data_IF_850562678220
#
_entry.id   IF_850562678220
#
_cell.length_a   1.000
_cell.length_b   1.000
_cell.length_c   1.000
_cell.angle_alpha   90.00
_cell.angle_beta   90.00
_cell.angle_gamma   90.00
#
_symmetry.space_group_name_H-M   'P 1'
#
loop_
_entity.id
_entity.type
_entity.pdbx_description
1 polymer ?
#
# COMPACT_ATOMS: atom_id res chain seq x y z
N UNK A 1 -27.04 -8.01 -2.62
CA UNK A 1 -26.28 -7.57 -1.69
C UNK A 1 -24.99 -8.82 -1.21
N UNK A 2 -25.72 -9.99 -1.00
CA UNK A 2 -24.60 -11.10 -0.41
C UNK A 2 -23.39 -11.15 -1.86
N UNK A 3 -23.54 -11.32 -3.09
CA UNK A 3 -22.69 -11.47 -3.88
C UNK A 3 -22.07 -10.36 -4.35
N UNK A 4 -22.16 -8.91 -4.05
CA UNK A 4 -21.77 -7.79 -4.67
C UNK A 4 -20.85 -7.93 -2.97
N UNK A 5 -20.99 -7.95 -1.76
CA UNK A 5 -20.08 -8.21 -0.75
C UNK A 5 -19.33 -9.22 -0.90
N UNK A 6 -19.69 -10.13 -1.37
CA UNK A 6 -18.63 -11.42 -1.36
C UNK A 6 -17.63 -11.16 -2.60
N UNK A 7 -18.12 -10.46 -3.70
CA UNK A 7 -17.30 -10.07 -4.99
C UNK A 7 -16.11 -8.84 -4.67
N UNK A 8 -16.57 -8.53 -3.78
CA UNK A 8 -16.07 -7.36 -3.36
C UNK A 8 -14.96 -7.41 -2.07
N UNK A 9 -15.02 -8.49 -0.93
CA UNK A 9 -14.04 -9.25 -0.42
C UNK A 9 -13.50 -10.31 -1.66
N UNK A 10 -13.76 -10.56 -2.03
CA UNK A 10 -12.93 -11.67 -3.16
C UNK A 10 -12.31 -11.27 -3.84
N UNK A 11 -12.55 -9.98 -4.80
CA UNK A 11 -11.36 -9.58 -5.30
C UNK A 11 -10.40 -8.77 -4.39
N UNK A 12 -10.72 -7.96 -3.47
CA UNK A 12 -9.51 -7.94 -2.42
C UNK A 12 -9.24 -9.12 -2.03
N UNK A 13 -9.55 -10.16 -1.72
CA UNK A 13 -8.89 -11.35 -1.51
C UNK A 13 -8.25 -11.92 -2.44
N UNK A 14 -8.66 -11.94 -3.89
CA UNK A 14 -7.92 -12.47 -4.87
C UNK A 14 -6.52 -11.19 -5.38
N UNK A 15 -6.48 -10.18 -4.89
CA UNK A 15 -5.70 -8.96 -4.91
C UNK A 15 -4.48 -9.31 -3.80
N UNK A 16 -4.94 -9.84 -2.82
CA UNK A 16 -4.30 -10.50 -1.43
C UNK A 16 -3.58 -11.69 -2.24
N UNK A 17 -3.98 -12.53 -2.73
CA UNK A 17 -3.54 -14.05 -3.05
C UNK A 17 -2.20 -14.16 -4.21
N UNK A 18 -2.74 -13.06 -4.98
CA UNK A 18 -1.41 -13.07 -6.04
C UNK A 18 -0.63 -11.35 -5.91
N UNK A 19 -0.96 -11.18 -4.84
CA UNK A 19 -0.10 -9.81 -4.59
C UNK A 19 0.92 -10.15 -3.28
N UNK A 20 1.93 -10.49 -3.77
CA UNK A 20 3.31 -10.05 -3.21
C UNK A 20 3.60 -8.56 -2.98
N UNK A 21 3.75 -7.78 -1.57
CA UNK A 21 4.27 -6.92 -1.48
C UNK A 21 5.21 -6.38 -0.59
N UNK A 22 5.93 -4.92 -1.30
CA UNK A 22 7.07 -3.90 -0.78
C UNK A 22 6.87 -2.72 -0.68
N UNK A 23 7.04 -2.18 0.40
CA UNK A 23 8.11 -0.88 0.80
C UNK A 23 9.53 -1.58 1.04
N UNK A 24 10.52 -0.52 1.09
CA UNK A 24 12.01 -0.54 0.77
C UNK A 24 12.20 -0.68 2.67
N UNK A 25 13.15 -1.56 2.96
CA UNK A 25 12.81 -1.75 4.35
C UNK A 25 13.48 -0.92 5.42
N UNK A 26 12.44 -0.17 5.98
CA UNK A 26 12.85 0.81 7.12
C UNK A 26 13.38 0.98 8.32
N UNK A 27 13.33 -0.10 8.36
CA UNK A 27 14.12 -0.80 9.71
C UNK A 27 15.53 -0.62 9.37
N UNK A 28 15.80 -1.12 7.75
CA UNK A 28 17.69 -0.90 8.04
C UNK A 28 17.55 0.99 6.95
N UNK A 29 16.96 1.96 7.69
CA UNK A 29 17.52 3.67 6.91
C UNK A 29 18.68 3.55 7.69
N UNK A 30 18.48 3.45 8.74
CA UNK A 30 20.22 3.85 9.05
C UNK A 30 21.50 2.76 9.18
N UNK A 31 20.35 1.25 8.57
CA UNK A 31 21.74 0.29 9.23
C UNK A 31 23.25 0.73 7.91
N UNK A 32 24.20 0.36 8.93
CA UNK A 32 25.51 0.13 7.93
C UNK A 32 25.57 -0.62 7.29
N UNK A 33 26.36 -0.31 6.18
CA UNK A 33 26.77 -1.46 5.20
C UNK A 33 25.56 -1.86 4.21
N UNK A 34 23.92 -1.41 4.93
CA UNK A 34 23.32 -1.81 3.75
C UNK A 34 22.76 -1.10 2.41
N UNK A 35 22.90 -2.00 1.64
CA UNK A 35 23.72 -1.70 -0.13
C UNK A 35 21.86 -0.49 -0.47
N UNK A 36 21.27 -0.95 -0.21
CA UNK A 36 19.37 -0.59 -0.70
C UNK A 36 19.26 0.97 -0.46
N UNK A 37 19.78 1.41 1.07
CA UNK A 37 19.33 2.45 1.62
C UNK A 37 19.34 3.39 0.70
N UNK A 38 19.97 3.87 -0.79
CA UNK A 38 19.45 5.11 -1.74
C UNK A 38 18.63 5.16 -1.83
N UNK A 39 17.62 4.04 -1.95
CA UNK A 39 16.13 4.21 -2.36
C UNK A 39 15.14 4.55 -1.70
N UNK A 40 15.87 4.46 -0.31
CA UNK A 40 15.54 5.04 0.78
C UNK A 40 15.68 6.91 0.87
N UNK A 41 16.70 7.16 0.83
CA UNK A 41 17.52 8.47 0.25
C UNK A 41 18.04 7.99 -0.66
N UNK A 42 18.32 8.97 -1.54
CA UNK A 42 19.28 9.44 -2.44
C UNK A 42 20.45 9.55 -2.25
N UNK A 43 20.29 10.39 -1.14
CA UNK A 43 21.89 11.31 -0.48
C UNK A 43 22.81 10.24 0.44
N UNK A 44 22.11 8.76 0.42
CA UNK A 44 23.01 7.43 1.13
C UNK A 44 23.66 6.68 0.06
N UNK A 45 24.96 6.93 -0.45
CA UNK A 45 25.88 6.59 -1.10
C UNK A 45 26.40 4.65 -0.12
N UNK A 46 26.10 3.57 -1.17
CA UNK A 46 26.71 2.50 -0.85
C UNK A 46 27.80 2.99 -0.09
N UNK A 47 28.49 1.85 0.18
CA UNK A 47 30.24 1.36 0.92
C UNK A 47 30.67 1.14 -0.30
N UNK A 48 30.45 0.50 -1.04
CA UNK A 48 31.24 -0.22 -2.47
C UNK A 48 30.73 -0.16 -3.67
N UNK A 49 30.98 -0.19 -4.67
CA UNK A 49 30.46 -0.67 -5.75
C UNK A 49 29.85 -2.00 -5.63
N UNK A 50 28.72 -2.01 -6.47
CA UNK A 50 28.43 -3.52 -6.96
C UNK A 50 27.31 -3.49 -7.67
N UNK A 51 26.59 -5.11 -8.18
CA UNK A 51 26.64 -5.58 -8.95
C UNK A 51 25.23 -6.73 -8.36
N UNK A 52 23.77 -6.85 -8.95
CA UNK A 52 23.37 -7.49 -8.15
C UNK A 52 22.66 -8.25 -9.52
N UNK A 53 22.36 -9.82 -9.62
CA UNK A 53 21.71 -10.44 -10.74
C UNK A 53 20.28 -10.30 -10.55
N UNK A 54 19.17 -10.57 -11.67
CA UNK A 54 17.98 -10.81 -11.81
C UNK A 54 17.58 -11.49 -10.49
N UNK A 55 16.16 -11.12 -9.91
CA UNK A 55 15.88 -11.88 -8.95
C UNK A 55 16.63 -11.64 -7.43
N UNK A 56 17.57 -11.02 -7.45
CA UNK A 56 18.76 -12.35 -6.27
C UNK A 56 19.39 -10.36 -5.48
N UNK A 57 19.18 -9.48 -6.64
CA UNK A 57 19.44 -8.33 -5.63
C UNK A 57 18.23 -7.49 -4.38
N UNK A 58 17.12 -7.23 -4.87
CA UNK A 58 16.31 -6.36 -3.81
C UNK A 58 14.60 -6.99 -3.93
N UNK A 59 14.75 -8.19 -3.29
CA UNK A 59 13.12 -8.64 -3.27
C UNK A 59 11.81 -8.23 -1.53
N UNK A 60 11.60 -7.58 -2.01
CA UNK A 60 10.51 -7.46 -0.85
C UNK A 60 9.14 -7.61 -1.33
N UNK A 61 8.51 -7.91 0.19
CA UNK A 61 6.96 -8.36 -0.05
C UNK A 61 7.06 -7.98 1.32
N UNK A 62 5.06 -7.50 1.50
CA UNK A 62 5.23 -7.23 2.25
C UNK A 62 3.23 -6.53 2.21
N UNK A 63 2.34 -6.73 3.26
CA UNK A 63 1.27 -6.33 3.61
C UNK A 63 1.19 -5.53 4.70
N UNK A 64 0.69 -4.80 5.05
CA UNK A 64 0.29 -3.78 5.93
C UNK A 64 -1.80 -3.59 6.46
N UNK A 65 -2.04 -3.84 7.51
CA UNK A 65 -3.24 -3.86 7.86
C UNK A 65 -3.59 -2.99 9.67
N UNK A 66 -4.69 -2.40 9.46
CA UNK A 66 -4.99 -1.91 10.51
C UNK A 66 -6.89 -2.77 10.85
N UNK A 67 -6.62 -4.34 9.84
CA UNK A 67 -7.28 -5.30 10.12
C UNK A 67 -6.55 -6.01 10.35
N UNK A 68 -7.53 -7.51 11.66
CA UNK A 68 -6.99 -8.77 12.21
C UNK A 68 -7.61 -9.23 11.88
N UNK A 69 -7.71 -10.85 11.53
CA UNK A 69 -8.88 -11.99 11.38
C UNK A 69 -10.15 -11.97 12.44
N UNK A 70 -8.88 -11.39 13.79
CA UNK A 70 -9.88 -11.43 14.84
C UNK A 70 -10.96 -10.33 15.10
N UNK A 71 -11.15 -9.43 14.02
CA UNK A 71 -12.13 -8.08 13.99
C UNK A 71 -13.28 -8.69 13.65
N UNK A 72 -13.54 -9.50 12.84
CA UNK A 72 -14.53 -10.26 11.95
C UNK A 72 -14.89 -11.65 12.43
N UNK A 73 -14.24 -12.44 13.39
CA UNK A 73 -14.57 -13.80 13.73
C UNK A 73 -14.12 -13.45 15.07
N UNK A 74 -15.09 -14.31 15.88
CA UNK A 74 -15.22 -14.21 17.65
C UNK A 74 -15.50 -15.50 18.01
N UNK A 75 -14.65 -15.75 18.94
CA UNK A 75 -14.52 -17.46 19.32
C UNK A 75 -15.66 -17.57 20.30
N UNK A 76 -16.99 -18.85 19.98
CA UNK A 76 -17.58 -19.30 20.43
C UNK A 76 -17.64 -20.39 21.70
N UNK A 77 -18.70 -20.54 22.49
CA UNK A 77 -18.51 -21.09 23.97
C UNK A 77 -18.02 -23.09 23.63
N UNK A 78 -18.49 -23.13 22.22
CA UNK A 78 -18.37 -24.59 21.91
C UNK A 78 -17.01 -24.73 21.31
N UNK A 79 -16.31 -24.02 21.25
CA UNK A 79 -14.66 -23.96 20.93
C UNK A 79 -14.72 -23.50 18.78
N UNK A 80 -15.74 -22.97 18.49
CA UNK A 80 -16.05 -22.74 17.48
C UNK A 80 -15.35 -21.65 16.94
N UNK A 81 -15.75 -20.55 15.68
CA UNK A 81 -16.02 -19.05 15.11
C UNK A 81 -17.19 -18.71 14.84
N UNK A 82 -17.53 -17.41 15.28
CA UNK A 82 -19.07 -16.47 14.66
C UNK A 82 -18.22 -15.50 13.98
N UNK A 83 -19.14 -15.10 13.19
CA UNK A 83 -18.74 -13.37 12.79
C UNK A 83 -19.25 -12.39 13.09
N UNK A 84 -18.66 -11.23 12.73
CA UNK A 84 -19.48 -10.19 13.51
C UNK A 84 -20.60 -9.79 13.55
N UNK A 85 -21.32 -10.45 12.55
CA UNK A 85 -22.49 -10.56 12.12
C UNK A 85 -23.73 -11.37 13.03
N UNK A 86 -23.39 -12.22 13.34
CA UNK A 86 -23.93 -12.73 14.38
C UNK A 86 -24.48 -12.40 15.72
N UNK A 87 -25.39 -12.27 16.28
CA UNK A 87 -26.02 -11.60 17.42
C UNK A 87 -25.66 -11.55 18.85
N UNK A 88 -25.14 -12.58 18.65
CA UNK A 88 -24.14 -12.99 20.20
C UNK A 88 -23.02 -11.76 20.15
N UNK A 89 -22.48 -10.95 19.43
CA UNK A 89 -21.30 -10.00 18.97
C UNK A 89 -22.24 -8.77 19.17
N UNK A 90 -22.05 -7.79 20.44
CA UNK A 90 -22.48 -6.88 20.49
C UNK A 90 -21.84 -5.38 19.65
N UNK A 91 -22.75 -4.58 19.27
CA UNK A 91 -22.30 -3.68 18.01
C UNK A 91 -21.00 -2.86 18.53
N UNK A 92 -21.29 -2.57 20.03
CA UNK A 92 -19.91 -2.10 20.93
C UNK A 92 -18.43 -2.50 20.94
N UNK A 93 -18.69 -4.44 20.81
CA UNK A 93 -17.45 -5.12 20.72
C UNK A 93 -16.76 -5.00 19.49
N UNK A 94 -17.58 -5.21 18.18
CA UNK A 94 -17.64 -4.96 16.89
C UNK A 94 -16.46 -3.63 16.89
N UNK A 95 -16.90 -2.51 17.12
CA UNK A 95 -16.76 -1.48 16.73
C UNK A 95 -16.25 -0.65 17.41
N UNK A 96 -15.62 -1.45 18.75
CA UNK A 96 -14.20 -0.76 19.20
C UNK A 96 -13.09 -1.77 19.13
N UNK A 97 -13.43 -2.62 18.14
CA UNK A 97 -11.89 -3.03 17.39
C UNK A 97 -11.64 -2.50 16.09
N UNK A 98 -12.28 -1.81 15.02
CA UNK A 98 -12.68 -1.04 14.12
C UNK A 98 -12.17 0.74 14.03
N UNK A 99 -10.83 0.97 13.76
CA UNK A 99 -10.36 2.21 13.99
C UNK A 99 -11.05 2.83 12.57
N UNK A 100 -11.27 4.45 12.83
CA UNK A 100 -12.26 5.45 12.21
C UNK A 100 -12.35 5.50 10.74
N UNK A 101 -10.77 5.13 10.26
CA UNK A 101 -10.54 4.39 8.72
C UNK A 101 -9.89 3.03 8.61
N UNK A 102 -10.18 2.14 8.06
CA UNK A 102 -9.70 0.49 8.13
C UNK A 102 -8.94 1.17 6.99
N UNK A 103 -7.26 0.48 6.70
CA UNK A 103 -6.74 0.70 5.73
C UNK A 103 -6.09 -0.68 5.78
N UNK A 104 -6.13 -0.85 4.22
CA UNK A 104 -5.21 -2.07 3.97
C UNK A 104 -4.06 -1.88 2.74
N UNK A 105 -2.50 -1.96 2.95
CA UNK A 105 -1.49 -1.63 1.72
C UNK A 105 -0.99 -2.59 1.41
N UNK A 106 -1.08 -3.51 -0.04
CA UNK A 106 -0.33 -4.23 0.16
C UNK A 106 0.94 -3.10 -1.54
N UNK A 107 2.68 -3.71 -1.73
CA UNK A 107 3.01 -3.40 -2.11
C UNK A 107 4.52 -4.49 -3.10
N UNK A 108 4.99 -4.57 -4.04
CA UNK A 108 5.37 -5.67 -4.59
C UNK A 108 6.88 -4.61 -4.94
N UNK A 109 8.43 -5.28 -5.03
CA UNK A 109 9.10 -4.58 -5.65
C UNK A 109 10.39 -5.79 -6.03
N UNK A 110 10.36 -5.74 -7.20
CA UNK A 110 11.26 -6.92 -7.41
C UNK A 110 12.46 -6.22 -7.90
N UNK A 111 14.40 -6.27 -7.98
CA UNK A 111 14.93 -5.58 -8.65
C UNK A 111 15.28 -6.86 -9.75
N UNK A 112 14.92 -6.14 -10.73
CA UNK A 112 15.46 -7.16 -11.92
C UNK A 112 17.31 -6.72 -12.27
N UNK A 113 17.56 -5.94 -12.50
CA UNK A 113 18.56 -5.12 -12.65
C UNK A 113 18.90 -4.13 -11.20
N UNK A 114 20.19 -4.13 -10.78
CA UNK A 114 20.83 -3.46 -10.03
C UNK A 114 22.12 -3.04 -9.90
N UNK A 115 23.14 -1.86 -10.49
CA UNK A 115 24.15 -2.04 -10.10
C UNK A 115 24.60 0.02 -9.39
N UNK A 116 25.55 -0.32 -8.65
CA UNK A 116 25.83 1.07 -8.23
C UNK A 116 28.01 1.28 -8.13
N UNK A 117 28.20 2.50 -8.54
CA UNK A 117 29.74 2.64 -8.81
C UNK A 117 30.25 3.83 -8.67
N UNK A 118 31.58 4.03 -8.08
CA UNK A 118 32.04 5.54 -7.44
C UNK A 118 32.84 5.54 -8.20
N UNK A 119 32.54 7.19 -8.71
CA UNK A 119 33.65 7.82 -9.41
C UNK A 119 34.11 8.87 -8.24
N UNK A 120 35.40 9.50 -8.08
CA UNK A 120 35.66 10.22 -7.22
C UNK A 120 34.67 10.47 -5.88
N UNK A 121 34.20 11.47 -5.66
CA UNK A 121 33.15 11.86 -4.66
C UNK A 121 31.90 11.30 -4.98
N UNK A 122 31.35 11.35 -5.86
CA UNK A 122 30.20 10.87 -6.38
C UNK A 122 30.01 9.28 -6.95
N UNK A 123 28.45 9.14 -6.32
CA UNK A 123 27.67 7.83 -6.48
C UNK A 123 26.93 7.15 -7.67
N UNK A 124 27.32 6.37 -8.50
CA UNK A 124 25.83 6.43 -9.09
C UNK A 124 25.58 4.70 -9.41
N UNK A 125 24.01 4.98 -9.48
CA UNK A 125 23.18 4.10 -9.50
C UNK A 125 22.76 3.89 -10.79
N UNK A 126 22.11 2.48 -11.12
CA UNK A 126 21.45 1.87 -12.64
C UNK A 126 20.88 1.04 -11.79
N UNK A 127 19.50 1.12 -11.84
CA UNK A 127 18.42 -0.15 -11.55
C UNK A 127 17.05 -0.14 -12.81
N UNK A 128 17.18 -1.09 -12.65
CA UNK A 128 15.39 -1.75 -13.51
C UNK A 128 15.16 -2.99 -12.14
N UNK A 129 13.93 -2.23 -12.22
CA UNK A 129 12.89 -2.71 -11.27
C UNK A 129 11.40 -2.96 -11.03
N UNK A 130 10.49 -4.10 -11.09
CA UNK A 130 9.26 -4.39 -11.13
C UNK A 130 8.72 -3.45 -10.08
N UNK A 131 7.92 -2.94 -9.90
CA UNK A 131 6.81 -2.25 -9.12
C UNK A 131 5.04 -2.67 -8.62
N UNK A 132 4.62 -3.36 -7.86
CA UNK A 132 3.02 -3.61 -7.78
C UNK A 132 2.91 -2.90 -6.73
N UNK A 133 2.11 -1.58 -6.49
CA UNK A 133 1.59 -1.57 -4.58
C UNK A 133 -0.26 -1.47 -5.26
N UNK A 134 -0.91 -1.63 -4.10
CA UNK A 134 -2.16 -1.64 -3.99
C UNK A 134 -3.04 -1.40 -2.62
N UNK A 135 -4.09 -0.90 -2.46
CA UNK A 135 -5.09 -0.88 -1.67
C UNK A 135 -5.96 -0.67 -1.10
N UNK A 136 -6.54 -0.45 0.01
CA UNK A 136 -7.74 -0.69 0.04
C UNK A 136 -8.23 0.68 1.55
N UNK A 137 -9.11 0.97 1.59
CA UNK A 137 -9.75 2.42 2.24
C UNK A 137 -11.31 1.68 2.81
N UNK A 138 -12.04 1.86 3.63
CA UNK A 138 -13.01 1.58 4.27
C UNK A 138 -13.25 2.32 5.65
N UNK A 139 -14.21 3.71 5.70
CA UNK A 139 -14.28 3.97 6.73
C UNK A 139 -15.18 3.73 7.85
N UNK A 140 -15.19 3.93 9.07
CA UNK A 140 -15.84 2.53 10.47
C UNK A 140 -17.49 3.10 10.06
N UNK A 141 -17.38 3.66 9.59
CA UNK A 141 -19.50 3.60 8.86
C UNK A 141 -19.95 3.06 8.04
N UNK A 142 -19.00 2.50 7.60
CA UNK A 142 -19.28 0.97 6.30
C UNK A 142 -19.23 0.19 7.57
N UNK A 143 -18.70 -0.10 8.44
CA UNK A 143 -19.19 -1.27 9.58
C UNK A 143 -19.94 -1.28 10.05
N UNK A 144 -20.25 0.15 11.15
CA UNK A 144 -21.17 0.47 11.56
C UNK A 144 -22.81 0.23 10.77
N UNK A 145 -22.72 0.49 9.65
CA UNK A 145 -24.12 0.44 8.65
C UNK A 145 -24.21 -1.06 8.85
N UNK A 146 -22.87 -1.85 8.55
CA UNK A 146 -23.54 -3.62 8.15
C UNK A 146 -23.93 -3.95 9.04
N UNK A 147 -23.12 -3.47 10.34
CA UNK A 147 -23.70 -4.39 11.78
C UNK A 147 -25.10 -3.97 12.42
N UNK A 148 -24.99 -2.41 12.38
CA UNK A 148 -26.29 -2.03 13.56
C UNK A 148 -27.59 -1.61 12.11
N UNK A 149 -26.96 -1.49 10.94
CA UNK A 149 -28.55 -1.01 10.16
C UNK A 149 -29.07 -0.01 10.73
N UNK A 150 -30.64 0.13 10.61
CA UNK A 150 -31.50 1.06 11.22
C UNK A 150 -31.84 0.60 12.45
N UNK A 151 -31.24 -0.43 13.33
CA UNK A 151 -31.83 -0.97 14.43
C UNK A 151 -31.54 -0.47 15.81
N UNK A 152 -30.86 0.70 15.54
CA UNK A 152 -30.19 1.61 16.42
C UNK A 152 -31.07 3.00 16.43
N UNK A 153 -31.71 2.96 15.82
CA UNK A 153 -32.32 4.73 16.27
C UNK A 153 -31.12 5.44 14.96
N UNK A 154 -30.44 5.14 14.37
CA UNK A 154 -29.77 5.24 13.52
C UNK A 154 -30.49 5.85 11.96
N UNK A 155 -30.65 7.40 12.21
CA UNK A 155 -31.59 6.93 10.30
C UNK A 155 -30.70 7.41 9.31
N UNK A 156 -29.23 8.20 9.54
CA UNK A 156 -28.66 8.68 8.76
C UNK A 156 -26.75 7.64 8.44
N UNK A 157 -26.72 7.66 7.42
CA UNK A 157 -25.79 6.76 6.99
C UNK A 157 -24.70 8.07 6.23
N UNK A 158 -23.48 8.99 6.64
CA UNK A 158 -22.34 9.21 5.66
C UNK A 158 -21.36 8.18 5.43
N UNK A 159 -21.09 7.68 4.05
CA UNK A 159 -19.93 6.52 4.16
C UNK A 159 -19.27 7.03 2.70
N UNK A 160 -18.15 7.68 2.75
CA UNK A 160 -17.23 8.20 2.31
C UNK A 160 -15.81 8.02 2.42
N UNK A 161 -15.11 7.62 0.87
CA UNK A 161 -13.80 7.47 0.49
C UNK A 161 -13.87 5.70 1.47
N UNK A 162 -14.78 4.89 0.35
CA UNK A 162 -14.54 3.50 -0.09
C UNK A 162 -13.98 2.91 -1.17
N UNK A 163 -12.40 2.60 -1.37
CA UNK A 163 -12.12 2.20 -2.22
C UNK A 163 -11.49 1.08 -2.23
N UNK A 164 -10.64 0.66 -3.06
CA UNK A 164 -9.48 -0.13 -3.55
C UNK A 164 -8.65 0.32 -4.66
N UNK A 165 -7.45 0.31 -5.11
CA UNK A 165 -6.47 0.62 -5.83
C UNK A 165 -5.60 -0.36 -6.17
N UNK A 166 -5.15 -0.74 -7.11
CA UNK A 166 -3.96 -1.63 -7.90
C UNK A 166 -3.15 -0.80 -8.64
N UNK A 167 -1.96 -1.28 -8.77
CA UNK A 167 -1.10 0.01 -9.31
C UNK A 167 0.44 -1.09 -9.99
N UNK A 168 0.68 -1.08 -11.27
CA UNK A 168 2.11 -1.97 -11.48
C UNK A 168 2.98 -1.27 -12.44
N UNK A 169 3.99 -1.24 -12.34
CA UNK A 169 4.62 -0.45 -13.64
C UNK A 169 6.25 -1.56 -12.98
N UNK A 170 6.99 -1.00 -14.73
CA UNK A 170 8.66 -1.45 -14.78
C UNK A 170 8.99 -0.12 -14.69
N UNK A 171 10.46 0.21 -14.06
CA UNK A 171 11.06 1.72 -13.56
C UNK A 171 12.30 1.25 -13.79
N UNK A 172 12.94 1.99 -14.85
CA UNK A 172 14.26 2.17 -15.45
C UNK A 172 14.84 3.52 -14.68
N UNK A 173 15.80 3.66 -13.38
CA UNK A 173 16.02 4.78 -12.51
C UNK A 173 18.44 4.69 -12.97
N UNK A 174 17.97 5.93 -13.01
CA UNK A 174 19.62 6.57 -12.54
C UNK A 174 19.67 7.33 -11.74
N UNK A 175 20.40 7.20 -10.32
CA UNK A 175 21.06 7.67 -9.52
C UNK A 175 22.32 8.36 -9.13
N UNK A 176 22.35 9.21 -8.77
CA UNK A 176 23.55 10.50 -8.69
C UNK A 176 23.73 10.79 -7.41
N UNK A 177 24.78 10.44 -6.80
CA UNK A 177 25.15 11.33 -5.23
C UNK A 177 26.52 12.40 -4.90
N UNK A 178 26.28 12.99 -4.33
CA UNK A 178 27.56 13.23 -4.44
C UNK A 178 27.46 14.01 -2.77
N UNK A 179 28.87 14.25 -2.14
CA UNK A 179 29.38 14.66 -0.62
C UNK A 179 29.98 16.54 -1.24
N UNK A 180 28.73 17.08 -1.18
CA UNK A 180 29.39 18.62 -1.48
C UNK A 180 30.34 19.35 -0.19
N UNK A 181 30.46 18.60 0.75
CA UNK A 181 31.32 18.81 1.95
C UNK A 181 31.43 17.88 3.01
N UNK A 182 32.63 18.05 3.82
CA UNK A 182 32.58 16.96 4.50
C UNK A 182 31.65 16.39 5.82
N UNK A 183 30.58 17.60 5.81
CA UNK A 183 29.04 17.89 6.80
C UNK A 183 28.11 17.73 5.65
N UNK A 184 27.85 16.97 4.18
CA UNK A 184 26.45 17.57 3.56
C UNK A 184 26.67 16.39 2.69
N UNK A 185 25.62 15.75 2.21
CA UNK A 185 25.70 14.90 1.23
C UNK A 185 24.39 15.16 0.61
N UNK A 186 23.83 15.27 -0.97
CA UNK A 186 22.95 15.26 -1.84
C UNK A 186 22.80 13.81 -2.62
N UNK A 187 21.41 13.78 -3.53
CA UNK A 187 21.43 12.33 -4.06
C UNK A 187 20.17 12.96 -4.63
N UNK A 188 20.12 12.46 -5.95
CA UNK A 188 18.87 12.38 -6.99
C UNK A 188 18.75 10.84 -8.12
N UNK A 189 17.45 11.15 -8.11
CA UNK A 189 17.10 9.32 -9.09
C UNK A 189 15.92 10.06 -9.85
N UNK A 190 16.48 9.61 -10.69
CA UNK A 190 15.62 9.82 -12.45
C UNK A 190 14.72 8.69 -12.88
N UNK A 191 13.97 8.48 -12.70
CA UNK A 191 13.03 7.47 -13.43
C UNK A 191 12.61 7.71 -14.52
N UNK A 192 12.70 6.74 -15.37
CA UNK A 192 11.48 6.54 -16.48
C UNK A 192 10.14 5.45 -15.85
N UNK A 193 9.39 5.67 -16.15
CA UNK A 193 8.18 4.50 -15.37
C UNK A 193 7.74 4.14 -16.99
N UNK A 194 7.29 2.87 -17.14
CA UNK A 194 6.46 2.11 -17.77
C UNK A 194 5.29 1.58 -17.06
N UNK A 195 3.96 1.76 -17.47
CA UNK A 195 2.60 1.33 -16.82
C UNK A 195 2.52 0.10 -17.04
N UNK A 196 1.89 -1.00 -16.40
CA UNK A 196 1.72 -2.25 -17.06
C UNK A 196 0.47 -2.50 -16.47
N UNK A 197 -0.17 -2.14 -15.17
CA UNK A 197 -1.36 -2.26 -15.12
C UNK A 197 -1.72 -1.31 -14.33
N UNK A 198 -3.21 -0.88 -14.34
CA UNK A 198 -4.20 -0.16 -13.06
C UNK A 198 -5.41 -0.42 -13.02
N UNK A 199 -5.86 -0.15 -11.64
CA UNK A 199 -7.40 -0.38 -11.20
C UNK A 199 -7.75 0.45 -10.40
N UNK A 200 -8.83 1.45 -9.87
CA UNK A 200 -9.05 2.27 -9.06
C UNK A 200 -10.73 2.12 -9.00
N UNK A 201 -10.87 2.17 -8.10
CA UNK A 201 -12.75 2.07 -7.62
C UNK A 201 -12.24 3.02 -6.31
N UNK A 202 -13.34 4.03 -6.45
CA UNK A 202 -13.72 4.77 -4.99
C UNK A 202 -14.65 5.31 -5.24
N UNK A 203 -15.54 5.21 -4.08
CA UNK A 203 -17.00 5.30 -3.50
C UNK A 203 -16.60 7.05 -2.91
N UNK A 204 -16.70 7.77 -3.74
CA UNK A 204 -16.48 9.03 -2.87
C UNK A 204 -17.16 9.73 -1.54
N UNK A 205 -18.44 8.61 -2.12
CA UNK A 205 -20.17 9.54 -1.20
C UNK A 205 -21.19 8.58 -1.61
N UNK A 206 -21.46 7.76 -0.20
CA UNK A 206 -22.73 7.25 -0.03
C UNK A 206 -23.52 7.87 0.93
N UNK A 207 -24.52 8.10 0.73
CA UNK A 207 -25.51 8.89 2.25
C UNK A 207 -27.24 7.84 2.22
N UNK A 208 -26.81 7.67 3.53
CA UNK A 208 -28.09 6.67 3.57
C UNK A 208 -29.30 7.37 4.53
N UNK A 209 -30.06 7.98 4.12
CA UNK A 209 -31.24 7.89 5.51
C UNK A 209 -32.85 6.78 5.44
N UNK A 210 -32.41 6.25 6.37
CA UNK A 210 -33.49 5.62 6.63
C UNK A 210 -34.32 5.85 8.04
N UNK A 211 -35.29 6.41 7.12
CA UNK A 211 -36.66 7.30 8.71
C UNK A 211 -37.51 6.33 8.04
N UNK A 212 -38.43 6.09 9.77
CA UNK A 212 -39.74 5.61 9.15
C UNK A 212 -40.44 6.02 8.19
N UNK A 213 -40.57 6.89 7.78
CA UNK A 213 -41.47 7.81 6.34
C UNK A 213 -40.94 7.80 5.20
N UNK A 214 -39.61 7.42 5.31
CA UNK A 214 -38.76 8.02 3.89
C UNK A 214 -37.47 7.67 4.04
N UNK A 215 -37.34 6.94 3.07
CA UNK A 215 -35.66 6.24 3.00
C UNK A 215 -35.26 7.23 1.66
N UNK A 216 -33.75 7.79 1.77
CA UNK A 216 -32.82 8.60 0.82
C UNK A 216 -31.57 7.71 0.48
N UNK A 217 -31.27 7.62 -0.46
CA UNK A 217 -29.68 6.97 -0.71
C UNK A 217 -29.28 7.54 -1.88
N UNK A 218 -27.92 8.48 -1.25
CA UNK A 218 -27.24 9.11 -2.83
C UNK A 218 -25.94 8.46 -2.97
N UNK A 219 -25.51 7.93 -4.10
CA UNK A 219 -23.88 7.30 -4.20
C UNK A 219 -23.62 8.15 -5.27
N UNK A 220 -22.24 8.79 -4.94
CA UNK A 220 -21.18 8.57 -6.03
C UNK A 220 -20.04 8.01 -6.13
N UNK A 221 -19.77 7.54 -7.42
CA UNK A 221 -18.22 7.05 -7.37
C UNK A 221 -17.72 6.54 -8.73
N UNK A 222 -16.30 6.35 -8.47
CA UNK A 222 -15.88 6.46 -9.95
C UNK A 222 -14.77 5.01 -10.34
N UNK A 223 -14.69 4.42 -11.50
CA UNK A 223 -13.77 3.58 -11.13
C UNK A 223 -13.02 3.52 -13.09
N UNK A 224 -12.06 3.40 -12.84
CA UNK A 224 -10.72 3.51 -13.82
C UNK A 224 -9.98 2.56 -13.80
N UNK A 225 -9.92 1.84 -14.77
CA UNK A 225 -9.00 0.61 -15.17
C UNK A 225 -8.35 0.78 -16.64
N UNK A 226 -7.04 0.76 -16.33
CA UNK A 226 -5.69 0.51 -17.47
C UNK A 226 -4.86 -0.04 -17.77
N UNK A 227 -4.77 -0.70 -18.64
CA UNK A 227 -3.39 -1.55 -19.50
C UNK A 227 -4.06 -3.35 -19.65
N UNK A 228 -3.36 -3.82 -19.43
CA UNK A 228 -4.27 -5.48 -20.29
C UNK A 228 -5.44 -5.51 -19.22
N UNK A 229 -6.20 -4.89 -18.59
CA UNK A 229 -7.28 -5.04 -17.63
C UNK A 229 -8.56 -4.56 -18.68
N UNK A 230 -10.15 -4.92 -18.56
CA UNK A 230 -10.97 -4.43 -19.86
C UNK A 230 -12.24 -4.57 -18.25
N UNK A 231 -12.97 -3.62 -18.36
CA UNK A 231 -13.93 -3.50 -17.99
C UNK A 231 -15.13 -3.84 -19.05
N UNK A 232 -15.89 -5.46 -18.73
CA UNK A 232 -16.86 -5.67 -19.50
C UNK A 232 -18.15 -4.86 -19.44
N UNK A 233 -18.88 -4.64 -20.39
CA UNK A 233 -20.53 -4.37 -19.86
C UNK A 233 -21.58 -5.31 -20.17
N UNK A 234 -22.42 -5.28 -18.80
CA UNK A 234 -23.61 -6.46 -19.56
C UNK A 234 -24.33 -6.18 -20.26
N UNK A 235 -25.43 -6.47 -20.31
CA UNK A 235 -26.71 -6.71 -21.49
C UNK A 235 -26.97 -5.73 -21.39
N UNK A 236 -26.27 -4.26 -21.66
CA UNK A 236 -26.70 -2.98 -22.01
C UNK A 236 -25.83 -2.13 -22.29
N UNK A 237 -25.85 -0.89 -23.06
CA UNK A 237 -24.33 -0.54 -23.72
C UNK A 237 -23.12 0.08 -23.40
N UNK A 238 -24.00 0.55 -21.24
CA UNK A 238 -23.06 1.18 -21.01
C UNK A 238 -22.47 0.72 -19.13
N UNK A 239 -23.44 0.03 -19.03
CA UNK A 239 -23.25 -1.03 -17.34
C UNK A 239 -21.83 -1.78 -17.31
N UNK A 240 -21.72 -1.71 -16.62
CA UNK A 240 -20.24 -2.56 -16.09
C UNK A 240 -20.40 -3.53 -15.42
N UNK A 241 -19.94 -4.71 -15.71
CA UNK A 241 -20.13 -6.09 -15.31
C UNK A 241 -18.75 -6.29 -14.19
N UNK A 242 -18.70 -5.65 -13.10
CA UNK A 242 -17.80 -5.76 -12.02
C UNK A 242 -17.37 -7.10 -11.76
N UNK A 243 -18.29 -8.28 -11.96
CA UNK A 243 -17.99 -9.39 -11.84
C UNK A 243 -17.24 -10.20 -12.48
N UNK A 244 -17.20 -9.79 -13.85
CA UNK A 244 -16.56 -10.29 -14.70
C UNK A 244 -15.36 -9.39 -15.34
N UNK A 245 -14.18 -8.94 -14.66
CA UNK A 245 -13.17 -7.77 -14.90
C UNK A 245 -12.07 -9.34 -15.49
N UNK A 246 -12.05 -8.94 -16.80
CA UNK A 246 -11.04 -10.20 -17.24
C UNK A 246 -9.68 -9.33 -17.19
N UNK A 247 -8.55 -10.13 -16.82
CA UNK A 247 -6.82 -9.96 -16.67
C UNK A 247 -6.89 -10.16 -18.02
N UNK A 248 -6.65 -9.57 -18.88
CA UNK A 248 -6.01 -9.74 -20.35
C UNK A 248 -5.21 -10.79 -20.41
N UNK A 249 -5.19 -11.19 -21.74
CA UNK A 249 -4.67 -12.07 -22.61
C UNK A 249 -2.94 -12.16 -22.56
N UNK A 250 -2.53 -13.32 -22.70
CA UNK A 250 -0.85 -13.01 -22.97
C UNK A 250 -0.73 -11.84 -24.23
N UNK A 251 -1.64 -11.94 -25.16
CA UNK A 251 -1.65 -11.41 -26.91
C UNK A 251 -1.49 -9.94 -26.16
N UNK A 252 -2.84 -9.89 -25.70
CA UNK A 252 -3.41 -8.09 -25.51
C UNK A 252 -1.95 -7.26 -24.16
N UNK A 253 -1.15 -8.67 -23.29
CA UNK A 253 -0.19 -8.03 -23.01
C UNK A 253 1.41 -7.76 -23.77
N UNK A 254 1.23 -8.53 -25.01
CA UNK A 254 2.15 -8.12 -26.02
C UNK A 254 2.02 -6.92 -26.92
N UNK A 255 0.68 -6.92 -27.02
CA UNK A 255 0.48 -5.44 -28.09
C UNK A 255 0.80 -4.36 -26.93
N UNK A 256 0.25 -4.46 -25.69
CA UNK A 256 0.47 -3.61 -24.53
C UNK A 256 1.64 -3.10 -24.72
N UNK A 257 2.60 -4.17 -24.75
CA UNK A 257 4.76 -3.26 -24.30
C UNK A 257 4.19 -2.69 -26.03
N UNK A 258 3.51 -2.76 -27.15
CA UNK A 258 4.46 -2.14 -28.22
C UNK A 258 4.14 -0.82 -27.98
N UNK A 259 2.86 -0.09 -27.61
CA UNK A 259 2.13 1.17 -27.06
C UNK A 259 2.52 1.58 -25.59
N UNK A 260 3.58 1.50 -25.08
CA UNK A 260 3.26 1.44 -23.40
C UNK A 260 3.06 3.12 -22.85
N UNK A 261 1.92 2.78 -21.48
CA UNK A 261 2.13 3.99 -20.56
C UNK A 261 3.11 4.03 -19.98
N UNK A 262 3.53 5.79 -20.51
CA UNK A 262 4.99 6.19 -19.80
C UNK A 262 4.96 6.93 -19.15
N UNK A 263 5.16 7.24 -17.81
CA UNK A 263 5.80 8.09 -17.28
C UNK A 263 7.37 8.95 -16.56
N UNK A 264 7.34 9.44 -15.80
CA UNK A 264 8.28 10.08 -15.41
C UNK A 264 8.87 10.22 -13.86
N UNK A 265 9.49 9.87 -13.34
CA UNK A 265 9.42 10.58 -11.72
C UNK A 265 10.80 10.38 -11.32
N UNK A 266 10.79 11.14 -9.73
CA UNK A 266 12.23 11.68 -8.90
C UNK A 266 12.09 11.25 -7.73
N UNK A 267 13.33 11.01 -7.19
CA UNK A 267 13.49 10.70 -5.85
C UNK A 267 14.70 11.99 -5.81
N UNK A 268 14.52 12.49 -4.56
CA UNK A 268 15.52 13.91 -3.77
C UNK A 268 15.92 13.45 -2.40
N UNK A 269 17.10 13.90 -2.15
CA UNK A 269 17.39 13.41 -0.76
C UNK A 269 18.59 14.16 -0.28
N UNK A 270 18.92 14.63 1.03
CA UNK A 270 20.28 15.15 1.56
C UNK A 270 19.86 14.80 2.82
N UNK A 271 21.59 14.53 3.66
CA UNK A 271 21.74 14.60 4.61
C UNK A 271 23.09 15.44 4.85
N UNK A 272 22.45 15.88 6.33
CA UNK A 272 23.65 16.34 7.16
C UNK A 272 24.28 15.59 8.28
N UNK A 273 25.78 15.69 8.34
CA UNK A 273 25.99 15.16 9.66
C UNK A 273 26.63 16.52 10.56
N UNK A 274 26.40 16.16 11.49
CA UNK A 274 26.20 17.54 12.66
C UNK A 274 26.84 17.14 14.33
N UNK A 275 27.27 18.45 14.66
CA UNK A 275 27.91 17.91 16.54
C UNK A 275 28.61 16.56 16.53
N UNK A 276 29.34 16.05 15.38
CA UNK A 276 30.35 15.23 15.26
C UNK A 276 29.31 13.50 15.50
N UNK A 277 28.27 13.42 16.72
CA UNK A 277 27.57 11.82 16.57
C UNK A 277 26.40 12.14 15.71
N UNK A 278 25.71 13.06 15.23
CA UNK A 278 24.24 13.17 14.87
C UNK A 278 24.52 13.19 12.92
N UNK A 279 23.61 12.65 12.38
CA UNK A 279 23.39 13.03 11.02
C UNK A 279 21.85 12.91 10.74
N UNK A 280 21.37 13.92 10.51
CA UNK A 280 20.07 14.39 10.12
C UNK A 280 19.70 13.79 7.78
N UNK A 281 18.50 13.79 7.73
CA UNK A 281 18.27 13.68 6.54
C UNK A 281 16.93 13.56 6.30
N UNK A 282 16.73 13.98 5.18
CA UNK A 282 15.45 14.44 4.32
C UNK A 282 15.49 13.91 3.04
N UNK A 283 14.16 13.15 2.60
CA UNK A 283 14.27 12.76 1.17
C UNK A 283 12.78 13.15 0.43
N UNK A 284 12.23 12.79 -0.04
CA UNK A 284 11.13 12.42 -1.43
C UNK A 284 11.18 11.44 -2.05
N UNK A 285 10.72 10.73 -1.94
CA UNK A 285 10.93 9.50 -3.62
C UNK A 285 9.30 9.09 -3.72
N UNK A 286 9.75 9.10 -5.53
CA UNK A 286 8.62 8.76 -6.28
C UNK A 286 7.65 9.94 -6.87
N UNK A 287 8.38 11.11 -6.92
CA UNK A 287 7.68 12.28 -7.12
C UNK A 287 7.51 12.44 -8.47
N UNK A 288 6.41 11.96 -8.75
CA UNK A 288 6.10 11.94 -10.75
C UNK A 288 4.88 11.56 -10.97
N UNK A 289 4.80 10.96 -11.79
CA UNK A 289 3.53 10.49 -12.45
C UNK A 289 3.83 9.83 -14.02
N UNK A 290 2.39 8.90 -14.23
CA UNK A 290 1.97 7.95 -15.49
C UNK A 290 1.48 8.34 -16.47
N UNK A 291 1.55 9.03 -17.64
CA UNK A 291 0.23 8.61 -18.74
C UNK A 291 0.11 7.87 -19.21
N UNK A 292 -1.21 7.39 -18.63
CA UNK A 292 -2.01 6.18 -19.09
C UNK A 292 -2.53 6.25 -20.29
N UNK A 293 -2.77 5.35 -20.94
CA UNK A 293 -3.03 5.11 -22.73
C UNK A 293 -4.02 3.84 -22.35
N UNK A 294 -5.17 4.32 -22.89
CA UNK A 294 -6.25 2.81 -23.34
C UNK A 294 -6.95 2.65 -21.84
N UNK A 295 -7.14 4.07 -21.08
CA UNK A 295 -8.16 3.86 -20.02
C UNK A 295 -9.29 3.47 -20.38
N UNK A 296 -9.82 3.14 -19.40
CA UNK A 296 -11.41 2.73 -19.41
C UNK A 296 -11.79 3.53 -18.23
N UNK A 297 -13.04 4.35 -18.11
CA UNK A 297 -13.67 5.18 -17.25
C UNK A 297 -15.37 4.67 -16.71
N UNK A 298 -15.97 4.84 -16.14
CA UNK A 298 -16.95 4.73 -15.59
C UNK A 298 -17.14 5.08 -13.94
N UNK A 299 -18.19 5.31 -14.22
CA UNK A 299 -19.26 6.45 -12.79
C UNK A 299 -20.26 5.88 -12.66
N UNK A 300 -20.66 5.99 -10.76
CA UNK A 300 -21.85 6.25 -10.37
C UNK A 300 -22.70 6.97 -10.90
N UNK A 301 -23.84 6.78 -11.88
CA UNK A 301 -24.80 7.62 -12.33
C UNK A 301 -25.35 8.78 -11.52
N UNK A 302 -25.12 8.83 -10.13
CA UNK A 302 -25.57 9.79 -9.31
C UNK A 302 -26.90 10.20 -9.78
N UNK A 303 -27.16 10.47 -8.46
CA UNK A 303 -29.07 10.59 -8.39
C UNK A 303 -29.39 10.88 -6.61
N UNK A 304 -30.14 11.22 -6.45
CA UNK A 304 -31.43 10.59 -4.93
C UNK A 304 -32.01 9.60 -5.55
N UNK A 305 -32.18 8.75 -5.16
CA UNK A 305 -32.89 7.64 -4.62
C UNK A 305 -34.05 7.75 -3.47
N UNK A 306 -35.36 7.82 -3.58
CA UNK A 306 -36.32 7.95 -2.84
C UNK A 306 -37.14 7.00 -2.33
N UNK A 307 -37.31 6.16 -1.18
CA UNK A 307 -38.64 5.34 -1.54
C UNK A 307 -39.28 5.95 0.58
N UNK A 308 -39.94 5.84 -0.04
CA UNK A 308 -42.11 6.48 0.95
C UNK A 308 -42.46 5.57 1.33
N UNK A 309 -42.47 3.91 1.00
CA UNK A 309 -43.50 2.94 1.53
C UNK A 309 -43.93 2.24 -0.24
N UNK A 310 -44.38 1.00 -0.02
CA UNK A 310 -45.68 0.02 -0.92
C UNK A 310 -46.64 0.47 -1.30
N UNK A 311 -46.94 1.15 -2.15
CA UNK A 311 -48.30 1.69 -2.82
C UNK A 311 -49.23 0.15 -3.16
N UNK A 312 -48.67 -0.81 -3.55
CA UNK A 312 -49.94 -1.95 -4.43
C UNK A 312 -49.95 -3.23 -3.73
N UNK A 313 -49.45 -2.97 -2.23
CA UNK A 313 -50.03 -4.07 -1.69
C UNK A 313 -51.29 -4.55 -1.42
N UNK A 314 -51.49 -6.27 -2.03
CA UNK A 314 -52.79 -6.39 -1.93
C UNK A 314 -53.33 -7.04 -0.24
N UNK A 315 -54.74 -6.80 -0.20
CA UNK A 315 -54.54 -7.41 1.38
C UNK A 315 -54.97 -8.58 1.74
N UNK A 316 -54.28 -9.81 0.50
CA UNK A 316 -54.12 -11.01 0.66
C UNK A 316 -52.15 -11.23 0.80
N UNK A 317 -51.69 -9.57 0.73
CA UNK A 317 -50.12 -9.54 0.55
C UNK A 317 -49.60 -10.14 -0.77
N UNK A 318 -51.09 -10.18 -1.80
CA UNK A 318 -50.26 -10.13 -3.10
C UNK A 318 -49.05 -8.82 -3.95
N UNK A 319 -48.17 -9.19 -4.37
CA UNK A 319 -47.92 -8.06 -5.06
C UNK A 319 -46.49 -7.61 -4.20
N UNK A 320 -46.44 -7.80 -3.00
CA UNK A 320 -44.89 -7.99 -1.90
C UNK A 320 -43.82 -8.26 -2.76
N UNK A 321 -43.57 -9.29 -3.19
CA UNK A 321 -42.46 -9.71 -4.04
C UNK A 321 -41.62 -9.16 -4.72
N UNK A 322 -42.72 -8.49 -6.17
CA UNK A 322 -42.63 -7.67 -6.68
C UNK A 322 -42.19 -6.37 -6.84
N UNK A 323 -42.69 -5.56 -5.54
CA UNK A 323 -42.14 -4.04 -5.39
C UNK A 323 -41.24 -4.59 -4.51
N UNK A 324 -40.56 -5.63 -3.42
CA UNK A 324 -39.45 -5.53 -2.96
C UNK A 324 -37.94 -5.82 -4.05
N UNK A 325 -38.63 -6.65 -5.17
CA UNK A 325 -37.50 -6.87 -6.43
C UNK A 325 -37.64 -5.55 -7.04
N UNK A 326 -38.46 -4.87 -7.11
CA UNK A 326 -37.98 -3.67 -7.86
C UNK A 326 -37.70 -2.91 -7.05
N UNK A 327 -38.13 -2.57 -5.49
CA UNK A 327 -36.95 -1.51 -5.01
C UNK A 327 -35.87 -1.87 -5.20
N UNK A 328 -35.26 -3.38 -4.67
CA UNK A 328 -33.92 -3.79 -4.39
C UNK A 328 -33.01 -3.87 -6.27
N UNK A 329 -33.81 -4.02 -7.76
CA UNK A 329 -33.47 -3.45 -8.28
C UNK A 329 -32.61 -1.87 -8.88
N UNK A 330 -34.47 -1.19 -8.29
CA UNK A 330 -33.60 0.48 -8.74
C UNK A 330 -32.63 0.54 -7.29
N UNK A 331 -32.33 0.71 -6.29
CA UNK A 331 -31.08 0.39 -5.71
C UNK A 331 -30.12 0.26 -6.15
N UNK A 332 -29.95 -0.82 -6.34
CA UNK A 332 -28.90 -1.72 -7.36
C UNK A 332 -28.73 -0.98 -9.06
N UNK A 333 -29.64 -0.02 -8.42
CA UNK A 333 -29.14 0.97 -10.29
C UNK A 333 -28.45 1.98 -9.85
N UNK A 334 -28.26 2.30 -8.85
CA UNK A 334 -27.68 4.14 -8.30
C UNK A 334 -26.49 3.32 -8.05
N UNK A 335 -25.47 1.95 -7.99
CA UNK A 335 -24.49 1.53 -7.26
C UNK A 335 -24.15 1.02 -8.52
N UNK A 336 -24.81 1.12 -9.73
CA UNK A 336 -24.08 0.56 -11.26
C UNK A 336 -23.05 1.53 -11.66
N UNK A 337 -21.97 1.06 -11.99
CA UNK A 337 -20.84 1.61 -12.84
C UNK A 337 -21.34 1.66 -14.38
N UNK A 338 -21.63 3.10 -14.71
CA UNK A 338 -21.77 3.46 -16.23
C UNK A 338 -20.52 3.70 -17.13
N UNK A 339 -20.16 3.09 -17.95
CA UNK A 339 -18.81 3.95 -18.70
C UNK A 339 -19.25 5.58 -19.33
N UNK A 340 -18.15 5.83 -19.04
CA UNK A 340 -17.82 7.34 -19.28
C UNK A 340 -16.68 7.72 -20.04
N UNK A 341 -15.84 6.74 -20.33
CA UNK A 341 -15.16 6.63 -21.30
C UNK A 341 -14.03 5.68 -21.90
N UNK A 342 -13.77 5.16 -23.19
CA UNK A 342 -12.76 4.26 -23.21
C UNK A 342 -12.15 4.25 -24.00
N UNK A 343 -10.70 3.82 -24.10
CA UNK A 343 -9.33 4.15 -24.76
C UNK A 343 -9.21 5.41 -24.61
N UNK A 344 -9.20 5.81 -23.52
CA UNK A 344 -8.99 7.38 -23.06
C UNK A 344 -7.12 7.46 -23.19
N UNK A 345 -6.73 8.91 -22.71
CA UNK A 345 -5.71 9.04 -21.91
C UNK A 345 -5.92 9.65 -20.95
N UNK A 346 -5.37 9.44 -19.66
CA UNK A 346 -5.03 10.09 -18.23
C UNK A 346 -3.95 9.83 -17.74
N UNK A 347 -3.79 10.97 -16.88
CA UNK A 347 -2.29 11.31 -16.43
C UNK A 347 -3.10 11.04 -14.79
N UNK A 348 -2.23 9.86 -13.97
CA UNK A 348 -2.56 9.37 -12.81
C UNK A 348 -0.46 10.35 -11.92
N UNK A 349 -0.67 11.09 -11.04
CA UNK A 349 0.25 10.93 -10.28
C UNK A 349 0.34 10.08 -9.15
N UNK A 350 1.62 9.75 -9.18
CA UNK A 350 2.17 8.00 -8.15
C UNK A 350 2.26 8.63 -6.85
N UNK A 351 2.00 7.87 -5.68
CA UNK A 351 1.88 8.27 -4.30
C UNK A 351 3.50 9.06 -4.02
N UNK A 352 3.51 9.76 -3.54
CA UNK A 352 5.05 10.85 -3.12
C UNK A 352 5.37 10.13 -1.53
N UNK A 353 6.73 9.39 -1.24
CA UNK A 353 7.29 9.33 0.16
C UNK A 353 7.94 10.44 0.59
N UNK A 354 7.68 10.99 1.68
CA UNK A 354 8.73 11.96 2.38
C UNK A 354 9.49 10.94 3.53
N UNK A 355 10.68 10.94 3.45
CA UNK A 355 11.31 10.28 4.62
C UNK A 355 11.98 11.45 5.63
N UNK A 356 11.96 11.72 6.67
CA UNK A 356 12.72 12.55 7.38
C UNK A 356 13.17 11.57 9.29
N UNK A 357 14.85 11.75 8.88
CA UNK A 357 15.45 11.32 9.94
C UNK A 357 16.12 11.72 10.65
N UNK A 358 16.44 11.55 12.03
CA UNK A 358 17.80 11.60 12.76
C UNK A 358 18.33 10.45 13.10
N UNK A 359 19.85 10.67 13.14
CA UNK A 359 20.64 9.49 13.78
C UNK A 359 21.69 9.65 14.72
N UNK A 360 21.51 9.51 15.84
CA UNK A 360 22.44 9.56 17.12
C UNK A 360 23.17 8.34 17.28
N UNK A 361 24.89 8.56 16.96
CA UNK A 361 25.59 8.24 17.40
C UNK A 361 26.22 7.60 18.60
N UNK A 362 26.55 6.54 19.88
CA UNK A 362 27.17 6.49 20.70
C UNK A 362 28.63 6.58 20.62
N UNK A 363 28.61 8.02 21.94
CA UNK A 363 30.40 8.86 21.86
C UNK A 363 30.95 7.71 22.60
N UNK A 364 30.59 6.73 23.73
CA UNK A 364 31.59 5.40 23.71
C UNK A 364 31.55 4.71 23.18
N UNK A 365 30.50 4.36 22.12
CA UNK A 365 30.68 3.13 21.56
C UNK A 365 29.74 3.33 20.36
N UNK A 366 30.90 3.78 19.12
CA UNK A 366 30.35 4.17 17.55
C UNK A 366 29.94 3.47 17.03
N UNK A 367 29.91 1.91 16.90
CA UNK A 367 29.04 0.78 16.36
C UNK A 367 27.85 0.78 16.66
N UNK A 368 26.83 1.46 18.26
CA UNK A 368 25.71 1.92 18.45
C UNK A 368 25.43 2.83 17.34
N UNK A 369 24.01 3.29 16.80
CA UNK A 369 23.94 4.46 16.47
C UNK A 369 22.06 4.04 16.74
N UNK A 370 21.17 4.69 17.60
CA UNK A 370 19.49 5.22 17.67
C UNK A 370 19.00 5.87 16.81
N UNK A 371 18.32 5.82 16.13
CA UNK A 371 17.55 6.30 14.58
C UNK A 371 16.15 6.40 15.14
N UNK A 372 15.64 7.99 14.63
CA UNK A 372 14.20 8.52 14.62
C UNK A 372 13.98 8.52 13.22
N UNK A 373 13.05 8.00 12.65
CA UNK A 373 12.37 8.07 11.22
C UNK A 373 10.76 8.35 11.05
N UNK A 374 10.64 9.40 10.46
CA UNK A 374 9.14 9.96 10.28
C UNK A 374 9.12 10.00 8.34
N UNK A 375 8.22 8.48 8.35
CA UNK A 375 7.62 8.79 7.41
C UNK A 375 6.42 9.33 6.62
N UNK A 376 6.02 10.02 5.81
CA UNK A 376 4.61 10.32 5.02
C UNK A 376 4.45 9.59 3.78
N UNK A 377 3.47 8.92 3.18
CA UNK A 377 3.01 8.34 1.93
C UNK A 377 1.95 9.91 1.74
N UNK A 378 2.03 9.98 0.87
CA UNK A 378 0.93 11.13 -0.05
C UNK A 378 0.26 10.33 -1.16
N UNK A 379 -0.58 10.50 -0.77
CA UNK A 379 -1.00 9.56 -1.81
C UNK A 379 -3.16 9.87 -2.03
N UNK A 380 -3.60 11.04 -1.83
CA UNK A 380 -4.96 10.96 -1.48
C UNK A 380 -5.26 10.22 -0.57
N UNK A 381 -6.53 9.49 -0.84
CA UNK A 381 -7.32 8.86 0.26
C UNK A 381 -6.24 7.96 0.46
N UNK A 382 -5.26 7.46 0.10
CA UNK A 382 -4.84 6.10 0.55
C UNK A 382 -3.09 6.45 1.41
N UNK A 383 -3.40 7.75 1.54
CA UNK A 383 -2.27 8.32 1.98
C UNK A 383 -2.18 7.71 3.88
N UNK A 384 -0.93 7.39 4.35
CA UNK A 384 -0.55 7.28 5.67
C UNK A 384 0.84 7.65 6.26
N UNK A 385 0.85 7.90 7.42
CA UNK A 385 1.54 8.65 8.08
C UNK A 385 2.43 6.96 9.25
N UNK A 386 3.81 6.91 9.11
CA UNK A 386 5.03 6.24 10.36
C UNK A 386 5.79 6.69 11.17
N UNK A 387 5.52 6.94 12.85
CA UNK A 387 6.91 7.40 13.47
C UNK A 387 7.59 5.54 13.63
N UNK A 388 8.96 5.93 13.50
CA UNK A 388 10.02 4.95 13.89
C UNK A 388 11.33 5.09 14.89
N UNK A 389 11.67 4.28 15.69
CA UNK A 389 12.82 4.72 16.50
C UNK A 389 13.46 3.27 15.96
N UNK A 390 14.83 3.50 16.16
CA UNK A 390 15.51 2.11 15.95
C UNK A 390 16.70 1.69 16.57
N UNK A 391 17.28 1.12 17.15
CA UNK A 391 18.83 0.83 17.58
C UNK A 391 19.61 -0.37 16.41
N UNK A 392 20.15 0.45 16.30
CA UNK A 392 21.49 -0.14 14.77
C UNK A 392 22.70 -0.08 15.62
N UNK A 393 23.84 -1.84 15.21
CA UNK A 393 25.07 -2.14 16.04
C UNK A 393 25.58 -2.89 14.57
N UNK A 394 26.62 -2.31 14.90
CA UNK A 394 27.52 -2.79 13.64
C UNK A 394 29.28 -3.19 14.44
N UNK A 395 28.82 -4.71 15.42
CA UNK A 395 29.79 -5.16 16.66
C UNK A 395 30.96 -5.84 15.15
N UNK A 396 31.03 -6.08 14.29
CA UNK A 396 31.89 -6.18 13.55
C UNK A 396 31.80 -5.72 12.01
N UNK A 397 33.12 -5.12 11.34
CA UNK A 397 33.30 -3.51 10.30
C UNK A 397 32.25 -5.12 8.93
N UNK A 398 32.36 -6.34 9.28
CA UNK A 398 31.21 -7.19 7.82
C UNK A 398 29.89 -7.73 8.23
N UNK A 399 29.61 -6.91 9.68
CA UNK A 399 28.07 -7.55 10.13
C UNK A 399 27.23 -6.61 10.65
N UNK A 400 26.12 -5.93 10.56
CA UNK A 400 25.54 -5.17 11.47
C UNK A 400 23.89 -5.68 11.09
N UNK A 401 23.56 -5.04 12.51
CA UNK A 401 21.88 -5.15 12.42
C UNK A 401 20.94 -4.65 13.02
N UNK A 402 19.90 -4.42 13.09
CA UNK A 402 18.96 -3.20 13.34
C UNK A 402 17.38 -3.89 13.82
N UNK A 403 17.22 -2.96 14.98
CA UNK A 403 15.94 -3.89 15.31
C UNK A 403 15.23 -2.21 15.96
N UNK A 404 14.06 -2.34 15.62
CA UNK A 404 13.06 -1.05 15.71
C UNK A 404 11.46 -1.61 15.96
N UNK A 405 10.66 -0.54 16.58
CA UNK A 405 9.81 -0.48 16.64
C UNK A 405 8.96 0.99 16.38
N UNK A 406 7.68 0.87 15.46
CA UNK A 406 7.19 1.92 14.98
C UNK A 406 5.65 1.64 14.91
N UNK A 407 4.75 3.27 15.48
CA UNK A 407 3.50 3.58 15.00
C UNK A 407 3.06 3.95 13.41
N UNK A 408 2.10 3.36 13.51
CA UNK A 408 1.58 4.00 12.24
C UNK A 408 -0.06 4.13 11.85
N UNK A 409 -0.31 4.65 10.63
CA UNK A 409 -1.96 4.41 10.79
C UNK A 409 -2.38 2.51 10.19
N UNK A 410 -1.41 2.07 10.53
CA UNK A 410 -1.61 0.67 10.64
C UNK A 410 -1.44 -0.26 11.67
N UNK A 411 -0.85 0.51 12.79
CA UNK A 411 -0.96 0.41 13.99
C UNK A 411 0.84 0.28 14.59
N UNK A 412 0.83 -1.23 15.75
CA UNK A 412 2.35 -0.70 15.87
C UNK A 412 3.14 -2.05 15.55
N UNK A 413 3.86 -1.87 14.88
CA UNK A 413 4.83 -2.92 14.38
C UNK A 413 6.44 -3.17 15.22
N UNK A 414 6.96 -4.21 15.09
CA UNK A 414 8.71 -4.81 15.56
C UNK A 414 9.24 -4.80 13.83
N UNK A 415 10.42 -4.29 14.16
CA UNK A 415 11.37 -4.82 12.77
C UNK A 415 12.38 -5.00 13.11
N UNK A 416 13.29 -6.05 12.61
CA UNK A 416 14.33 -6.27 12.61
C UNK A 416 15.53 -6.53 11.06
N UNK A 417 16.58 -6.34 11.14
CA UNK A 417 17.49 -6.26 9.69
C UNK A 417 18.51 -6.43 10.03
N UNK A 418 19.34 -7.36 9.73
CA UNK A 418 20.53 -8.02 9.35
C UNK A 418 21.38 -7.64 8.14
N UNK A 419 22.95 -7.40 8.17
CA UNK A 419 23.66 -7.10 7.45
C UNK A 419 24.78 -8.24 6.73
N UNK A 420 25.13 -8.56 6.10
CA UNK A 420 26.58 -9.28 6.14
C UNK A 420 27.50 -8.96 5.03
N UNK A 421 28.19 -7.60 5.21
CA UNK A 421 28.62 -6.86 4.16
C UNK A 421 30.03 -7.15 4.12
N UNK A 422 30.49 -8.52 3.42
CA UNK A 422 32.12 -8.81 3.18
C UNK A 422 32.92 -7.62 1.88
N UNK A 423 33.42 -7.94 1.85
CA UNK A 423 34.36 -7.58 0.13
C UNK A 423 34.09 -9.32 -0.09
N UNK A 424 33.31 -8.73 -1.54
CA UNK A 424 32.76 -9.49 -2.77
C UNK A 424 31.27 -9.84 -2.26
N UNK A 425 30.98 -9.62 -1.48
CA UNK A 425 29.71 -9.70 -1.45
C UNK A 425 28.78 -9.04 -0.02
N UNK A 426 27.55 -8.97 -0.43
CA UNK A 426 26.38 -7.96 0.75
C UNK A 426 25.04 -8.81 0.38
N UNK A 427 24.87 -9.20 1.79
CA UNK A 427 23.55 -10.07 2.24
C UNK A 427 22.85 -9.65 3.27
N UNK A 428 21.47 -9.10 2.85
CA UNK A 428 20.84 -8.91 3.69
C UNK A 428 19.27 -9.69 4.05
N UNK A 429 18.93 -9.18 4.94
CA UNK A 429 17.14 -9.67 5.37
C UNK A 429 17.07 -9.08 6.17
N UNK A 430 15.71 -8.71 6.47
CA UNK A 430 14.66 -7.60 7.43
C UNK A 430 13.24 -7.49 6.96
N UNK A 431 12.95 -7.65 8.43
CA UNK A 431 11.59 -7.18 8.17
C UNK A 431 10.69 -5.80 8.74
N UNK A 432 10.10 -5.16 8.46
CA UNK A 432 9.62 -3.65 8.79
C UNK A 432 8.42 -3.76 9.89
N UNK A 433 7.57 -4.91 9.55
CA UNK A 433 7.17 -5.64 10.72
C UNK A 433 6.95 -7.26 10.80
N UNK A 434 7.57 -7.53 12.19
CA UNK A 434 7.64 -8.90 12.64
C UNK A 434 6.19 -9.42 13.74
N UNK A 435 5.89 -10.10 13.54
CA UNK A 435 4.42 -10.93 14.53
C UNK A 435 5.22 -11.61 15.20
N UNK A 436 6.09 -11.55 16.32
CA UNK A 436 6.87 -12.49 17.08
C UNK A 436 5.79 -12.47 18.02
N UNK A 437 4.74 -11.90 18.25
CA UNK A 437 3.81 -11.75 19.43
C UNK A 437 2.08 -12.30 18.12
N UNK A 438 2.16 -13.22 17.78
CA UNK A 438 0.59 -13.61 17.44
C UNK A 438 -0.02 -13.97 18.40
N UNK A 439 -0.80 -13.36 18.61
CA UNK A 439 -2.28 -13.79 19.67
C UNK A 439 -2.95 -15.23 18.65
N UNK A 440 -2.50 -16.41 18.64
CA UNK A 440 -3.32 -17.37 17.73
C UNK A 440 -4.57 -18.04 18.98
N UNK A 441 -5.75 -17.86 17.72
CA UNK A 441 -6.98 -18.69 18.70
C UNK A 441 -6.33 -20.05 18.77
N UNK A 442 -7.15 -20.93 20.06
CA UNK A 442 -6.64 -22.35 20.09
C UNK A 442 -6.69 -23.23 18.54
N UNK A 443 -7.18 -23.01 17.48
CA UNK A 443 -7.25 -23.02 16.38
C UNK A 443 -6.46 -22.61 14.64
N UNK A 444 -5.35 -22.10 15.40
CA UNK A 444 -3.74 -21.78 14.89
C UNK A 444 -4.68 -20.15 14.02
N UNK A 445 -5.53 -19.61 14.03
CA UNK A 445 -6.06 -18.30 13.04
C UNK A 445 -4.96 -17.37 13.96
N UNK A 446 -4.85 -16.28 13.25
CA UNK A 446 -3.86 -14.97 13.89
C UNK A 446 -5.02 -14.44 13.95
N UNK A 447 -4.58 -13.44 15.49
CA UNK A 447 -6.02 -12.63 16.13
C UNK A 447 -5.32 -11.13 15.82
N UNK A 448 -4.04 -10.50 15.92
CA UNK A 448 -3.50 -9.75 15.55
C UNK A 448 -4.14 -8.87 14.22
N UNK A 449 -3.18 -7.99 13.84
CA UNK A 449 -3.47 -7.09 12.70
C UNK A 449 -2.48 -7.44 11.76
N UNK A 450 -2.91 -7.53 10.41
CA UNK A 450 -2.23 -8.16 9.38
C UNK A 450 -1.06 -7.42 8.75
N UNK A 451 -0.20 -7.28 9.44
CA UNK A 451 1.24 -6.70 9.02
C UNK A 451 2.69 -7.07 8.85
N UNK A 452 2.92 -7.43 7.78
CA UNK A 452 4.36 -8.12 7.46
C UNK A 452 4.79 -7.75 6.46
N UNK A 453 6.16 -7.75 6.75
CA UNK A 453 6.85 -6.91 5.62
C UNK A 453 8.12 -7.81 5.22
N UNK A 454 8.70 -8.36 4.39
CA UNK A 454 10.22 -9.14 4.36
C UNK A 454 10.97 -8.83 2.85
N UNK A 455 12.09 -8.29 2.96
CA UNK A 455 12.82 -7.53 2.68
C UNK A 455 13.88 -8.65 2.46
N UNK A 456 14.17 -8.93 1.10
CA UNK A 456 16.10 -9.63 1.40
C UNK A 456 16.99 -9.45 0.00
N UNK A 457 18.04 -9.69 -0.33
CA UNK A 457 18.60 -9.59 -1.78
C UNK A 457 20.24 -10.39 -1.10
N UNK A 458 20.90 -10.12 -2.03
CA UNK A 458 22.61 -10.54 -2.16
C UNK A 458 22.76 -9.60 -3.28
N UNK A 459 23.92 -9.07 -3.43
CA UNK A 459 24.62 -8.10 -4.10
C UNK A 459 26.40 -8.27 -3.64
N UNK A 460 26.41 -8.75 -5.28
CA UNK A 460 28.38 -8.63 -5.68
C UNK A 460 28.93 -7.53 -5.09
N UNK A 461 29.58 -7.15 -4.66
CA UNK A 461 30.48 -6.29 -4.06
C UNK A 461 32.37 -5.98 -4.49
N UNK A 462 32.35 -4.79 -4.65
CA UNK A 462 33.79 -4.69 -5.14
C UNK A 462 34.11 -2.91 -4.92
N UNK A 463 35.87 -2.97 -5.36
CA UNK A 463 36.19 -1.83 -4.84
C UNK A 463 36.18 -1.87 -3.16
N UNK A 464 37.23 -0.16 -2.85
CA UNK A 464 37.25 0.06 -1.32
C UNK A 464 36.08 0.16 -1.00
N UNK A 465 35.85 0.01 0.10
CA UNK A 465 34.31 0.29 1.15
C UNK A 465 35.07 1.91 1.79
N UNK A 466 34.29 3.03 1.63
CA UNK A 466 34.06 3.92 1.72
C UNK A 466 33.25 4.48 2.96
N UNK A 467 33.05 4.24 3.77
CA UNK A 467 32.63 3.93 5.32
C UNK A 467 31.55 5.96 4.77
N UNK A 468 30.30 5.64 5.35
CA UNK A 468 29.37 6.51 5.75
C UNK A 468 29.96 7.78 6.54
N UNK A 469 30.69 7.67 7.67
CA UNK A 469 30.96 9.02 7.86
C UNK A 469 32.82 8.40 8.09
N UNK A 470 33.32 9.62 8.16
CA UNK A 470 34.53 10.20 8.35
C UNK A 470 34.63 9.44 9.79
N UNK A 471 35.53 8.57 9.96
CA UNK A 471 36.90 8.25 11.11
C UNK A 471 37.13 9.82 11.38
N UNK A 472 36.92 10.03 12.70
CA UNK A 472 37.38 10.85 13.37
C UNK A 472 38.94 10.52 13.84
N UNK A 473 39.75 11.69 13.45
CA UNK A 473 40.97 11.49 13.38
C UNK A 473 41.71 11.26 15.18
#
# INVERSE_FOLDING_TARGET
MKRYITTFFTIALLAVSTAHAQQNLRTAYFLDGYTYNYKLNPSFAPERSFFAFPFLGNVGVGMESNLGLSTFCYPTEDGGLTSFLNSSVSDKEFLDRISNVTRTNVSVNESILSTGFRVGRSFHTIDISLKADGGSIVPKEFYSFLKSGSANGVESWNISDVGVRVNSRLELAYGYSRSISDWMRIGARLKLLLGMARADLLVDDLNLTLNSSKWTVTAHGNASVSGPISLRTEEGPDEVDIDNVEAGTMEQLAEFFTVPSIGAAMDLGVSFDFLEYFTASVSVIDLGFIGWKGTATAEMPGGEWSFDGFENIGTDGSGIDGEIEELGSELLGLMKLKMTGDNIKKNYMLGATVHAGIEARMPFYERLSFGLLGTQRIDGPYSWTEGRISANLAPVNWFSLSTSYAYSNFGNSFGGAVNIHLPGFNLYAGLDSFLPLMEMTPQYYPVNDLNTNVTMGLTFTFGKAVGRYRKAK
#
